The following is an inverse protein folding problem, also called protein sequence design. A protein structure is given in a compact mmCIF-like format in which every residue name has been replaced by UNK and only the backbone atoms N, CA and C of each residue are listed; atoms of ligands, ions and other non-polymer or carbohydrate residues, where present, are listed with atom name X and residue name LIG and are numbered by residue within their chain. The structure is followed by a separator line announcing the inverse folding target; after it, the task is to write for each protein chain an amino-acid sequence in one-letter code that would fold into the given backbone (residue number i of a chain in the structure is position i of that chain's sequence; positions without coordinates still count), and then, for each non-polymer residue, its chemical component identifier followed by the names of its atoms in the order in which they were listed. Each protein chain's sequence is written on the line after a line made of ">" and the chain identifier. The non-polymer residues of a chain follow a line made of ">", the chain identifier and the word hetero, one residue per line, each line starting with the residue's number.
data_IF_630367949169
#
_entry.id   IF_630367949169
#
_cell.length_a   1.000
_cell.length_b   1.000
_cell.length_c   1.000
_cell.angle_alpha   90.00
_cell.angle_beta   90.00
_cell.angle_gamma   90.00
#
_symmetry.space_group_name_H-M   'P 1'
#
loop_
_entity.id
_entity.type
_entity.pdbx_description
1 polymer ?
#
# COMPACT_ATOMS: atom_id res chain seq x y z
N UNK A 1 6.46 -2.17 20.30
CA UNK A 1 5.60 -3.84 19.82
C UNK A 1 3.84 -3.76 20.79
N UNK A 2 4.82 -3.68 21.68
CA UNK A 2 3.96 -4.29 22.83
C UNK A 2 2.49 -3.47 22.89
N UNK A 3 2.74 -2.38 22.40
CA UNK A 3 1.47 -1.64 22.39
C UNK A 3 0.21 -1.76 21.03
N UNK A 4 1.96 -2.42 20.08
CA UNK A 4 0.98 -2.12 18.76
C UNK A 4 0.42 -3.28 18.64
N UNK A 5 0.61 -4.73 19.46
CA UNK A 5 -0.19 -6.03 19.12
C UNK A 5 -1.45 -5.62 20.16
N UNK A 6 -0.94 -5.28 21.45
CA UNK A 6 -2.57 -4.72 21.95
C UNK A 6 -3.36 -4.56 21.28
N UNK A 7 -3.34 -3.54 20.21
CA UNK A 7 -4.55 -2.66 19.80
C UNK A 7 -4.73 -3.71 18.45
N UNK A 8 -4.06 -4.09 17.76
CA UNK A 8 -4.32 -5.38 16.79
C UNK A 8 -5.23 -6.36 17.29
N UNK A 9 -4.89 -6.78 18.56
CA UNK A 9 -5.67 -8.03 19.14
C UNK A 9 -6.85 -7.43 19.40
N UNK A 10 -7.82 -6.15 19.79
CA UNK A 10 -9.06 -5.87 20.23
C UNK A 10 -9.61 -5.01 18.93
N UNK A 11 -9.10 -5.21 17.97
CA UNK A 11 -9.93 -4.52 16.72
C UNK A 11 -9.39 -5.50 15.41
N UNK A 12 -10.72 -6.24 15.36
CA UNK A 12 -10.63 -7.18 14.03
C UNK A 12 -10.45 -6.76 12.28
N UNK A 13 -10.56 -5.11 12.59
CA UNK A 13 -10.12 -4.31 10.80
C UNK A 13 -9.21 -3.49 11.46
N UNK A 14 -8.31 -3.59 12.53
CA UNK A 14 -7.19 -2.66 12.35
C UNK A 14 -6.40 -2.68 10.98
N UNK A 15 -5.35 -1.56 10.50
CA UNK A 15 -4.44 -1.17 10.02
C UNK A 15 -3.56 -0.31 10.70
N UNK A 16 -2.52 -0.69 9.95
CA UNK A 16 -0.90 0.64 10.35
C UNK A 16 -0.80 1.07 9.01
N UNK A 17 -0.92 2.45 9.21
CA UNK A 17 -0.52 3.44 8.16
C UNK A 17 0.76 3.50 8.35
N UNK A 18 1.39 3.78 6.98
CA UNK A 18 3.14 3.85 6.90
C UNK A 18 3.26 4.58 5.54
N UNK A 19 4.44 5.48 6.11
CA UNK A 19 5.12 6.50 5.04
C UNK A 19 6.13 5.81 3.95
N UNK A 20 6.00 6.05 3.02
CA UNK A 20 7.11 5.53 2.15
C UNK A 20 8.53 5.28 2.69
N UNK A 21 8.74 6.69 3.20
CA UNK A 21 10.05 6.40 4.28
C UNK A 21 10.47 5.54 5.08
N UNK A 22 9.20 5.09 5.67
CA UNK A 22 9.28 4.03 6.76
C UNK A 22 9.57 2.04 6.41
N UNK A 23 9.38 2.59 5.16
CA UNK A 23 10.01 0.89 4.32
C UNK A 23 11.31 0.65 4.71
N UNK A 24 12.51 1.23 5.97
CA UNK A 24 13.98 0.83 6.43
C UNK A 24 13.58 -0.06 7.30
N UNK A 25 12.28 -0.41 7.75
CA UNK A 25 11.99 -1.02 8.84
C UNK A 25 10.88 -2.12 8.97
N UNK A 26 10.76 -1.99 7.28
CA UNK A 26 9.33 -2.96 7.51
C UNK A 26 9.36 -4.82 7.71
N UNK A 27 10.95 -5.00 7.99
CA UNK A 27 10.78 -6.65 8.51
C UNK A 27 10.38 -6.67 9.93
N UNK A 28 10.36 -5.42 10.50
CA UNK A 28 9.77 -5.21 12.09
C UNK A 28 8.60 -4.96 11.78
N UNK A 29 7.48 -4.58 10.95
CA UNK A 29 6.08 -4.45 10.86
C UNK A 29 5.60 -6.04 10.54
N UNK A 30 6.48 -6.69 9.86
CA UNK A 30 5.82 -8.13 9.46
C UNK A 30 5.97 -8.96 10.68
N UNK A 31 6.82 -8.67 11.67
CA UNK A 31 6.72 -9.45 12.99
C UNK A 31 5.76 -9.23 13.74
N UNK A 32 4.37 -8.05 13.71
CA UNK A 32 3.75 -7.69 14.50
C UNK A 32 2.67 -8.98 14.51
N UNK A 33 2.83 -9.59 14.99
CA UNK A 33 1.69 -10.86 15.07
C UNK A 33 0.05 -10.08 15.55
N UNK A 34 -1.00 -10.62 14.88
CA UNK A 34 -2.47 -10.37 15.09
C UNK A 34 -2.80 -8.65 14.00
N UNK A 35 -1.78 -8.50 13.25
CA UNK A 35 -1.84 -7.18 12.43
C UNK A 35 -1.78 -8.12 10.88
N UNK A 36 -3.19 -7.79 10.26
CA UNK A 36 -2.74 -8.41 8.78
C UNK A 36 -3.18 -7.72 7.91
N UNK A 37 -3.10 -6.47 8.15
CA UNK A 37 -3.58 -5.08 7.66
C UNK A 37 -2.69 -3.89 7.16
N UNK A 38 -1.93 -3.26 6.28
CA UNK A 38 -1.22 -1.85 6.35
C UNK A 38 -1.46 -1.17 5.52
N UNK A 39 -1.53 0.29 5.54
CA UNK A 39 -1.76 0.85 4.18
C UNK A 39 -0.31 1.90 4.26
N UNK A 40 0.24 1.39 3.28
CA UNK A 40 1.46 2.51 2.59
C UNK A 40 0.84 3.43 1.84
N UNK A 41 1.14 4.69 1.99
CA UNK A 41 1.05 5.59 1.41
C UNK A 41 2.37 6.02 0.78
N UNK A 42 2.00 6.21 -0.74
CA UNK A 42 2.84 5.91 -2.31
C UNK A 42 2.98 7.86 -2.40
N UNK A 43 4.07 8.38 -1.88
CA UNK A 43 4.49 10.01 -1.81
C UNK A 43 5.58 10.08 -2.38
N UNK A 44 5.55 10.49 -3.27
CA UNK A 44 7.06 10.84 -4.13
C UNK A 44 7.93 12.16 -3.72
N UNK A 45 7.17 13.18 -3.83
CA UNK A 45 7.09 14.29 -3.48
C UNK A 45 7.38 14.92 -1.91
N UNK A 46 7.13 13.36 -0.90
CA UNK A 46 7.64 13.78 0.14
C UNK A 46 9.38 12.95 0.53
N UNK A 47 10.20 12.51 -0.69
CA UNK A 47 11.13 11.97 -0.87
C UNK A 47 11.11 10.34 -0.89
N UNK A 48 9.61 9.72 -0.72
CA UNK A 48 9.43 8.36 -1.31
C UNK A 48 10.60 8.13 -2.31
N UNK A 49 10.89 6.65 -2.37
CA UNK A 49 11.05 6.14 -3.77
C UNK A 49 9.79 6.13 -4.79
N UNK A 50 10.11 5.96 -6.13
CA UNK A 50 9.08 6.19 -7.41
C UNK A 50 8.44 5.23 -7.18
N UNK A 51 6.88 4.52 -8.45
CA UNK A 51 6.56 3.34 -8.39
C UNK A 51 7.36 1.76 -8.26
N UNK A 52 8.77 2.19 -8.91
CA UNK A 52 9.64 0.98 -9.60
C UNK A 52 10.36 0.95 -7.98
N UNK A 53 10.71 1.88 -7.79
CA UNK A 53 11.48 1.26 -5.90
C UNK A 53 10.50 0.90 -5.19
N UNK A 54 9.11 1.19 -5.07
CA UNK A 54 7.89 1.18 -3.77
C UNK A 54 7.66 -0.28 -4.21
N UNK A 55 7.33 -0.64 -5.33
CA UNK A 55 6.56 -2.63 -5.89
C UNK A 55 8.00 -3.41 -5.36
N UNK A 56 9.01 -3.27 -5.03
CA UNK A 56 9.49 -4.54 -4.07
C UNK A 56 9.14 -4.67 -2.67
N UNK A 57 8.87 -3.59 -2.18
CA UNK A 57 8.33 -3.13 -0.35
C UNK A 57 7.09 -3.80 -0.34
N UNK A 58 6.13 -3.64 -1.60
CA UNK A 58 4.29 -3.93 -1.82
C UNK A 58 4.18 -5.45 -1.98
N UNK A 59 5.45 -6.03 -2.47
CA UNK A 59 5.53 -7.30 -2.47
C UNK A 59 5.88 -8.12 -1.41
N UNK A 60 6.65 -7.45 -1.24
CA UNK A 60 7.26 -8.38 0.17
C UNK A 60 5.57 -8.48 1.84
N UNK A 61 5.18 -7.74 1.35
CA UNK A 61 3.86 -7.36 2.55
C UNK A 61 2.75 -9.10 1.76
N UNK A 62 2.88 -8.74 0.72
CA UNK A 62 1.83 -10.39 -0.10
C UNK A 62 2.24 -11.16 0.49
N UNK A 63 3.97 -11.24 0.06
CA UNK A 63 4.73 -12.81 0.44
C UNK A 63 4.77 -12.81 1.75
N UNK A 64 4.26 -11.74 2.96
CA UNK A 64 3.83 -12.37 4.38
C UNK A 64 2.56 -12.34 4.52
N UNK A 65 1.87 -13.04 3.37
CA UNK A 65 0.25 -12.90 3.40
C UNK A 65 -0.26 -12.20 4.00
N UNK A 66 0.07 -10.44 3.88
CA UNK A 66 -0.66 -9.59 4.64
C UNK A 66 -0.99 -8.74 3.34
N UNK A 67 -2.67 -8.24 3.29
CA UNK A 67 -3.16 -7.41 3.19
C UNK A 67 -2.73 -5.93 3.03
N UNK A 68 -2.58 -5.37 2.08
CA UNK A 68 -1.71 -4.11 1.43
C UNK A 68 -3.41 -3.27 0.98
N UNK A 69 -3.14 -1.59 1.59
CA UNK A 69 -3.73 -0.92 1.05
C UNK A 69 -2.72 -0.08 0.35
N UNK A 70 -2.64 0.31 -0.94
CA UNK A 70 -1.54 1.47 -1.75
C UNK A 70 -2.65 2.37 -1.56
N UNK A 71 -2.22 3.73 -1.37
CA UNK A 71 -2.67 4.89 -1.05
C UNK A 71 -2.00 6.22 -1.90
N UNK A 72 -2.73 6.83 -2.75
CA UNK A 72 -1.70 7.66 -3.76
C UNK A 72 -2.61 7.94 -4.72
N UNK A 73 -1.38 9.36 -5.52
CA UNK A 73 -1.75 9.50 -6.76
C UNK A 73 -0.71 9.01 -7.46
N UNK A 74 -1.23 8.50 -9.21
CA UNK A 74 -0.49 7.77 -9.95
C UNK A 74 -0.72 8.31 -11.35
N UNK A 75 0.22 8.51 -12.35
CA UNK A 75 0.29 8.45 -13.49
C UNK A 75 -0.44 6.99 -14.02
N UNK A 76 -0.95 7.13 -15.42
CA UNK A 76 -1.51 6.50 -15.98
C UNK A 76 -0.25 4.94 -16.21
N UNK A 77 1.56 5.34 -16.82
CA UNK A 77 2.19 4.36 -16.34
C UNK A 77 2.70 3.77 -15.10
N UNK A 78 2.51 4.48 -14.15
CA UNK A 78 2.77 3.96 -12.83
C UNK A 78 1.96 3.26 -12.05
N UNK A 79 0.50 3.57 -12.85
CA UNK A 79 -1.07 2.63 -12.19
C UNK A 79 -1.04 1.17 -13.08
N UNK A 80 -1.08 1.33 -14.17
CA UNK A 80 -0.28 -0.15 -15.09
C UNK A 80 1.04 -0.76 -14.43
N UNK A 81 1.65 -0.58 -13.98
CA UNK A 81 3.03 -0.84 -14.11
C UNK A 81 2.81 -1.56 -12.58
N UNK A 82 1.68 -0.64 -11.35
CA UNK A 82 1.61 -1.38 -10.44
C UNK A 82 0.82 -2.85 -10.21
N UNK A 83 -0.61 -2.35 -10.95
CA UNK A 83 -1.36 -3.59 -10.88
C UNK A 83 -0.72 -4.92 -11.67
N UNK A 84 0.04 -4.16 -12.27
CA UNK A 84 0.81 -5.26 -13.59
C UNK A 84 1.86 -6.35 -12.53
N UNK A 85 2.03 -5.41 -11.33
CA UNK A 85 3.60 -6.03 -10.44
C UNK A 85 2.68 -6.59 -9.10
N UNK A 86 2.22 -6.42 -9.11
CA UNK A 86 1.20 -6.95 -7.23
C UNK A 86 -0.29 -8.20 -7.63
N UNK A 87 0.01 -9.02 -6.85
CA UNK A 87 -1.52 -10.18 -6.61
C UNK A 87 -2.63 -9.36 -6.17
N UNK A 88 -3.90 -9.38 -6.95
CA UNK A 88 -5.26 -8.74 -6.41
C UNK A 88 -5.28 -9.29 -5.15
N UNK A 89 -4.57 -10.22 -5.01
CA UNK A 89 -5.64 -10.92 -3.50
C UNK A 89 -5.06 -9.83 -2.38
N UNK A 90 -5.65 -9.47 -1.36
CA UNK A 90 -5.62 -8.49 -0.26
C UNK A 90 -5.05 -7.00 -0.48
N UNK A 91 -5.25 -6.86 -1.87
CA UNK A 91 -4.91 -5.76 -2.42
C UNK A 91 -5.82 -5.12 -2.11
N UNK A 92 -5.85 -3.56 -2.26
CA UNK A 92 -6.96 -2.21 -2.10
C UNK A 92 -6.20 -0.95 -2.59
N UNK A 93 -6.54 -0.34 -3.79
CA UNK A 93 -5.81 0.52 -4.05
C UNK A 93 -6.29 1.41 -4.01
N UNK A 94 -6.11 3.12 -3.31
CA UNK A 94 -6.81 4.27 -2.32
C UNK A 94 -6.25 5.16 -3.29
N UNK A 95 -7.05 4.99 -4.47
CA UNK A 95 -6.70 6.78 -6.13
C UNK A 95 -6.83 7.67 -5.23
N UNK A 96 -5.74 8.75 -4.89
CA UNK A 96 -5.97 9.90 -4.37
C UNK A 96 -6.03 10.66 -5.81
N UNK A 97 -7.37 11.16 -6.15
CA UNK A 97 -7.34 11.98 -7.21
C UNK A 97 -7.83 13.93 -6.96
N UNK A 98 -7.23 14.53 -7.61
CA UNK A 98 -8.05 16.30 -7.33
C UNK A 98 -9.16 16.47 -8.70
N UNK A 99 -8.98 15.79 -9.45
CA UNK A 99 -9.94 16.46 -10.92
C UNK A 99 -10.58 14.99 -11.33
N UNK A 100 -12.35 14.87 -11.80
CA UNK A 100 -12.52 14.02 -12.30
C UNK A 100 -11.64 13.45 -13.95
N UNK A 101 -11.32 14.31 -14.37
CA UNK A 101 -10.42 13.72 -15.50
C UNK A 101 -9.19 12.87 -15.06
N UNK A 102 -9.21 12.43 -14.00
CA UNK A 102 -7.75 11.49 -13.63
C UNK A 102 -8.69 9.72 -13.03
N UNK A 103 -9.62 10.45 -12.83
CA UNK A 103 -10.80 8.87 -12.62
C UNK A 103 -10.73 8.20 -13.74
N UNK A 104 -11.06 9.16 -15.00
CA UNK A 104 -11.30 8.74 -16.28
C UNK A 104 -10.13 8.33 -17.34
N UNK A 105 -9.31 8.84 -16.56
CA UNK A 105 -7.81 8.22 -17.18
C UNK A 105 -7.58 6.78 -16.47
N UNK A 106 -7.76 6.54 -15.32
CA UNK A 106 -7.51 5.62 -14.71
C UNK A 106 -8.39 4.50 -14.62
N UNK A 107 -9.58 4.50 -14.82
CA UNK A 107 -10.94 3.52 -15.18
C UNK A 107 -10.41 2.97 -15.75
N UNK A 108 -10.00 2.71 -16.86
CA UNK A 108 -10.04 1.76 -17.76
C UNK A 108 -8.77 0.38 -17.39
N UNK A 109 -7.64 0.92 -16.64
CA UNK A 109 -6.56 0.20 -15.91
C UNK A 109 -7.40 -0.62 -14.81
N UNK A 110 -8.44 0.14 -14.33
CA UNK A 110 -8.54 -0.23 -12.93
C UNK A 110 -9.79 -1.67 -13.24
N UNK A 111 -10.37 -1.68 -14.29
CA UNK A 111 -11.42 -2.89 -14.87
C UNK A 111 -12.51 -2.15 -14.19
N UNK A 112 -12.88 -0.89 -14.29
CA UNK A 112 -13.84 -0.08 -14.14
C UNK A 112 -14.88 0.24 -15.09
#
# INVERSE_FOLDING_TARGET
>A
QPVDQFLAKHFAGSFMHLHSTSMFILDAFLELEGLQCFEVNYEVGSGGPDIKGMVPYFRKFQEADRSLIVRGSFTLDEFRYLIDSLDPRGLYIYIMVEHMQEVETLRPIAGM
#
